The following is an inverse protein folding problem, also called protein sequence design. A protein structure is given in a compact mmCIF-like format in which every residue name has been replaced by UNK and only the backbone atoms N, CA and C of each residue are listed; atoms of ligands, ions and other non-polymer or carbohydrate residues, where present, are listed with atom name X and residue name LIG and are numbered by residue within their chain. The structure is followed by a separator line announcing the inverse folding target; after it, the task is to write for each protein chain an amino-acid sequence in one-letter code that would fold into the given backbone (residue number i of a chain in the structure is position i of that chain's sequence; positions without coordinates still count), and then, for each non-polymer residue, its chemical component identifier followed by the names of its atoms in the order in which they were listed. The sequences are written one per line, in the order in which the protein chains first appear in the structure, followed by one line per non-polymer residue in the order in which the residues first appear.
data_IF_755621828436
#
_entry.id   IF_755621828436
#
_cell.length_a   1.000
_cell.length_b   1.000
_cell.length_c   1.000
_cell.angle_alpha   90.00
_cell.angle_beta   90.00
_cell.angle_gamma   90.00
#
_symmetry.space_group_name_H-M   'P 1'
#
loop_
_entity.id
_entity.type
_entity.pdbx_description
1 polymer ?
#
# COMPACT_ATOMS: atom_id res chain seq x y z
N UNK A 1 3.96 10.95 20.73
CA UNK A 1 2.45 9.66 21.32
C UNK A 1 2.74 8.50 20.32
N UNK A 2 3.21 8.88 19.01
CA UNK A 2 2.73 7.89 18.44
C UNK A 2 4.29 7.10 18.19
N UNK A 3 5.40 7.31 18.10
CA UNK A 3 6.63 6.77 18.54
C UNK A 3 6.52 6.11 19.59
N UNK A 4 6.22 5.93 20.48
CA UNK A 4 6.09 5.30 21.84
C UNK A 4 4.72 4.57 21.83
N UNK A 5 3.91 4.52 20.82
CA UNK A 5 2.74 3.33 21.10
C UNK A 5 3.57 2.31 19.86
N UNK A 6 3.84 2.42 18.91
CA UNK A 6 4.26 1.93 17.76
C UNK A 6 6.15 1.29 18.09
N UNK A 7 7.00 1.66 18.63
CA UNK A 7 8.30 1.16 18.99
C UNK A 7 8.23 -0.17 19.52
N UNK A 8 8.84 -1.03 18.81
CA UNK A 8 9.07 -2.53 18.24
C UNK A 8 7.45 -3.69 17.81
N UNK A 9 6.60 -2.79 17.37
CA UNK A 9 5.19 -3.50 17.00
C UNK A 9 5.32 -3.02 15.46
N UNK A 10 4.77 -4.07 14.91
CA UNK A 10 4.47 -4.00 13.19
C UNK A 10 3.17 -4.04 12.88
N UNK A 11 2.24 -3.51 12.26
CA UNK A 11 1.00 -3.51 12.16
C UNK A 11 0.60 -4.15 10.21
N UNK A 12 -0.29 -4.50 10.13
CA UNK A 12 -0.80 -5.06 8.76
C UNK A 12 -2.08 -4.42 8.61
N UNK A 13 -2.58 -4.05 7.96
CA UNK A 13 -3.92 -2.85 7.44
C UNK A 13 -3.95 -3.13 5.58
N UNK A 14 -5.44 -3.09 5.69
CA UNK A 14 -6.24 -2.38 4.30
C UNK A 14 -6.38 -0.98 4.54
N UNK A 15 -4.97 0.08 4.45
CA UNK A 15 -5.64 1.34 4.68
C UNK A 15 -6.75 2.00 3.96
N UNK A 16 -7.96 2.75 4.65
CA UNK A 16 -8.80 3.30 3.95
C UNK A 16 -8.81 4.56 2.63
N UNK A 17 -7.99 4.92 3.09
CA UNK A 17 -7.49 6.16 1.84
C UNK A 17 -6.43 5.51 0.77
N UNK A 18 -5.83 4.70 0.59
CA UNK A 18 -4.80 3.91 0.12
C UNK A 18 -5.73 2.89 -1.12
N UNK A 19 -6.71 2.00 -0.34
CA UNK A 19 -7.44 1.28 -1.08
C UNK A 19 -8.45 2.28 -1.88
N UNK A 20 -9.15 3.24 -1.44
CA UNK A 20 -9.54 4.03 -2.06
C UNK A 20 -8.54 4.54 -3.95
N UNK A 21 -7.58 4.86 -3.26
CA UNK A 21 -6.59 5.49 -4.56
C UNK A 21 -5.79 3.23 -5.19
N UNK A 22 -5.86 2.99 -4.69
CA UNK A 22 -5.99 1.58 -5.40
C UNK A 22 -7.21 1.37 -5.87
N UNK A 23 -8.03 1.50 -5.75
CA UNK A 23 -9.70 0.90 -6.33
C UNK A 23 -9.49 2.40 -7.77
N UNK A 24 -9.76 3.12 -7.73
CA UNK A 24 -9.51 4.55 -8.35
C UNK A 24 -8.35 4.13 -9.61
N UNK A 25 -7.33 3.98 -9.12
CA UNK A 25 -6.43 3.49 -10.34
C UNK A 25 -6.83 2.25 -11.40
N UNK A 26 -7.17 0.87 -10.22
CA UNK A 26 -7.68 -0.06 -10.81
C UNK A 26 -8.85 -0.12 -11.91
N UNK A 27 -9.43 0.79 -12.15
CA UNK A 27 -10.67 0.89 -12.80
C UNK A 27 -9.90 1.95 -13.90
N UNK A 28 -9.00 2.95 -13.99
CA UNK A 28 -8.21 3.47 -15.23
C UNK A 28 -8.55 2.72 -16.07
N UNK A 29 -8.58 3.03 -17.58
CA UNK A 29 -8.27 2.32 -18.65
C UNK A 29 -6.85 1.23 -18.84
N UNK A 30 -5.52 2.34 -18.38
CA UNK A 30 -4.00 1.58 -18.15
C UNK A 30 -4.32 0.76 -17.07
N UNK A 31 -5.30 0.75 -15.87
CA UNK A 31 -5.09 0.22 -15.16
C UNK A 31 -6.20 -1.24 -15.15
N UNK A 32 -6.93 -1.39 -15.73
CA UNK A 32 -7.69 -2.53 -16.84
C UNK A 32 -7.16 -3.17 -17.51
N UNK A 33 -5.91 -2.87 -18.32
CA UNK A 33 -5.25 -3.48 -19.13
C UNK A 33 -3.98 -3.84 -18.69
N UNK A 34 -3.40 -3.60 -17.25
CA UNK A 34 -2.38 -4.25 -16.49
C UNK A 34 -2.58 -5.19 -15.35
N UNK A 35 -2.71 -6.35 -15.78
CA UNK A 35 -2.81 -7.32 -14.94
C UNK A 35 -1.28 -7.47 -14.11
N UNK A 36 -0.61 -7.04 -14.86
CA UNK A 36 1.01 -7.06 -13.44
C UNK A 36 1.18 -6.28 -12.54
N UNK A 37 0.35 -4.69 -12.70
CA UNK A 37 0.06 -4.39 -11.88
C UNK A 37 -0.78 -4.31 -10.66
N UNK A 38 -1.93 -4.60 -11.41
CA UNK A 38 -3.39 -5.04 -10.22
C UNK A 38 -3.98 -6.68 -10.41
N UNK A 39 -4.52 -6.92 -9.19
CA UNK A 39 -4.47 -8.14 -9.47
C UNK A 39 -5.80 -8.41 -9.60
N UNK A 40 -6.01 -9.22 -11.14
CA UNK A 40 -6.99 -8.83 -11.78
C UNK A 40 -8.62 -10.25 -11.67
N UNK A 41 -7.76 -11.05 -10.54
CA UNK A 41 -8.13 -12.71 -10.67
C UNK A 41 -9.69 -12.12 -9.39
N UNK A 42 -9.94 -13.75 -8.81
CA UNK A 42 -11.05 -13.53 -7.37
C UNK A 42 -12.36 -12.48 -7.57
N UNK A 43 -12.78 -13.09 -6.59
CA UNK A 43 -14.33 -12.19 -6.35
C UNK A 43 -13.97 -10.58 -5.85
N UNK A 44 -13.42 -10.16 -4.90
CA UNK A 44 -13.22 -9.27 -4.91
C UNK A 44 -12.80 -7.80 -5.89
N UNK A 45 -12.22 -8.15 -6.97
CA UNK A 45 -11.96 -8.02 -8.05
C UNK A 45 -13.04 -7.09 -8.79
N UNK A 46 -13.84 -8.95 -9.04
CA UNK A 46 -15.02 -8.67 -9.70
C UNK A 46 -15.75 -7.32 -8.96
N UNK A 47 -16.00 -7.43 -7.33
CA UNK A 47 -17.19 -6.61 -6.51
C UNK A 47 -16.68 -5.41 -6.71
N UNK A 48 -15.16 -4.78 -7.37
CA UNK A 48 -14.84 -3.64 -6.72
C UNK A 48 -14.73 -2.95 -8.08
N UNK A 49 -15.20 -4.11 -9.57
CA UNK A 49 -15.36 -3.32 -10.67
C UNK A 49 -16.79 -3.15 -10.90
N UNK A 50 -17.63 -4.23 -10.46
CA UNK A 50 -19.24 -3.92 -10.39
C UNK A 50 -19.75 -3.49 -9.87
N UNK A 51 -18.90 -2.33 -8.50
CA UNK A 51 -19.40 -1.31 -8.18
C UNK A 51 -18.70 -0.05 -8.58
N UNK A 52 -17.55 0.15 -9.18
CA UNK A 52 -16.15 1.90 -9.80
C UNK A 52 -16.53 1.32 -10.35
N UNK A 53 -16.70 0.42 -11.41
CA UNK A 53 -16.35 0.67 -13.16
C UNK A 53 -17.40 1.79 -13.72
N UNK A 54 -18.65 1.72 -13.20
CA UNK A 54 -19.20 2.76 -13.56
C UNK A 54 -19.17 4.32 -13.38
N UNK A 55 -18.36 4.58 -12.48
CA UNK A 55 -18.03 5.89 -12.12
C UNK A 55 -16.19 5.64 -13.16
N UNK A 56 -15.46 4.61 -14.14
CA UNK A 56 -14.59 5.72 -14.76
C UNK A 56 -14.36 6.72 -15.41
N UNK A 57 -15.36 7.43 -16.26
CA UNK A 57 -15.09 8.69 -17.02
C UNK A 57 -15.55 9.79 -15.83
N UNK A 58 -14.74 9.78 -14.47
CA UNK A 58 -15.05 10.51 -13.71
C UNK A 58 -13.66 11.55 -13.92
N UNK A 59 -13.90 12.90 -13.98
CA UNK A 59 -12.47 13.71 -14.69
C UNK A 59 -11.30 13.18 -14.07
N UNK A 60 -11.32 13.07 -12.49
CA UNK A 60 -9.92 12.23 -11.51
C UNK A 60 -9.68 10.63 -11.97
N UNK A 61 -10.47 10.14 -12.64
CA UNK A 61 -10.11 9.09 -12.67
C UNK A 61 -9.66 8.97 -14.20
N UNK A 62 -9.92 9.96 -15.23
CA UNK A 62 -9.31 10.05 -16.40
C UNK A 62 -7.92 10.96 -16.30
N UNK A 63 -8.27 11.59 -15.31
CA UNK A 63 -6.47 12.39 -14.80
C UNK A 63 -5.24 11.24 -14.04
N UNK A 64 -6.01 10.69 -13.58
CA UNK A 64 -4.97 9.45 -12.78
C UNK A 64 -4.76 8.33 -13.98
N UNK A 65 -5.36 8.28 -15.05
CA UNK A 65 -5.46 7.18 -15.90
C UNK A 65 -3.98 7.87 -17.05
N UNK A 66 -4.49 9.23 -17.70
CA UNK A 66 -3.29 10.27 -18.29
C UNK A 66 -1.99 9.86 -17.58
N UNK A 67 -1.86 10.57 -16.13
CA UNK A 67 -0.76 10.17 -15.18
C UNK A 67 0.21 9.05 -15.21
N UNK A 68 -0.75 7.23 -14.94
CA UNK A 68 -0.27 6.38 -15.28
C UNK A 68 0.20 5.60 -16.16
N UNK A 69 -0.15 6.32 -17.41
CA UNK A 69 0.23 5.96 -19.25
C UNK A 69 1.35 7.09 -18.64
N UNK A 70 1.71 8.00 -18.66
CA UNK A 70 3.01 8.83 -18.42
C UNK A 70 3.96 8.41 -17.52
N UNK A 71 3.73 7.90 -16.38
CA UNK A 71 4.38 7.32 -15.81
C UNK A 71 3.91 6.34 -14.78
N UNK A 72 4.14 5.30 -14.52
CA UNK A 72 3.94 3.61 -13.27
C UNK A 72 4.35 4.27 -12.10
N UNK A 73 4.93 4.95 -12.24
CA UNK A 73 5.60 5.65 -10.71
C UNK A 73 4.61 6.60 -10.24
N UNK A 74 3.70 7.17 -10.51
CA UNK A 74 2.12 7.46 -10.33
C UNK A 74 1.63 6.48 -9.49
N UNK A 75 1.65 5.37 -9.67
CA UNK A 75 0.93 4.54 -9.05
C UNK A 75 1.78 4.71 -7.55
N UNK A 76 2.82 4.54 -7.21
CA UNK A 76 3.58 4.41 -5.85
C UNK A 76 3.60 6.00 -5.34
N UNK A 77 3.64 7.30 -6.36
CA UNK A 77 3.51 8.42 -5.80
C UNK A 77 2.17 8.88 -4.80
N UNK A 78 0.99 8.43 -5.81
CA UNK A 78 -0.50 8.33 -4.95
C UNK A 78 -0.90 7.37 -3.52
N UNK A 79 0.16 6.03 -3.76
CA UNK A 79 -0.15 4.62 -3.03
C UNK A 79 0.62 5.24 -1.75
N UNK A 80 1.98 5.33 -1.96
CA UNK A 80 2.56 6.20 -1.01
C UNK A 80 2.76 7.43 -0.36
N UNK A 81 1.82 8.06 -0.57
CA UNK A 81 1.11 8.83 0.07
C UNK A 81 -0.05 9.19 0.77
N UNK A 82 -0.83 8.09 0.45
CA UNK A 82 -1.83 7.70 0.96
C UNK A 82 -2.04 8.22 2.31
N UNK A 83 -0.95 7.74 3.24
CA UNK A 83 -1.17 7.84 4.40
C UNK A 83 -1.19 9.39 5.41
N UNK A 84 -1.09 10.38 4.41
CA UNK A 84 -0.92 11.88 4.50
C UNK A 84 -2.17 12.27 5.10
N UNK A 85 -2.99 11.65 4.52
CA UNK A 85 -4.54 12.29 5.07
C UNK A 85 -5.29 10.70 5.34
N UNK A 86 -6.32 10.80 6.87
CA UNK A 86 -7.31 9.90 6.81
C UNK A 86 -8.81 11.01 6.44
N UNK A 87 -10.01 10.03 6.69
CA UNK A 87 -11.40 10.40 6.30
C UNK A 87 -11.43 10.62 8.01
N UNK A 88 -12.43 11.56 7.66
CA UNK A 88 -13.44 12.75 8.49
C UNK A 88 -14.85 12.86 7.79
N UNK A 89 -15.63 11.92 8.62
CA UNK A 89 -16.77 11.84 7.09
C UNK A 89 -16.81 12.11 5.88
N UNK A 90 -17.15 12.39 4.95
CA UNK A 90 -16.49 12.43 3.28
C UNK A 90 -15.43 13.71 3.35
N UNK A 91 -14.84 13.68 4.18
CA UNK A 91 -13.39 15.03 4.01
C UNK A 91 -12.29 14.18 4.10
N UNK A 92 -11.23 14.31 3.45
CA UNK A 92 -9.65 14.13 3.62
C UNK A 92 -8.91 15.39 4.77
N UNK A 93 -8.53 14.40 5.91
CA UNK A 93 -7.85 15.87 6.77
C UNK A 93 -6.58 14.83 7.01
N UNK A 94 -5.35 16.68 7.04
CA UNK A 94 -4.42 15.71 7.10
C UNK A 94 -3.85 15.32 8.21
N UNK A 95 -2.89 13.99 8.22
CA UNK A 95 -1.72 13.48 8.84
C UNK A 95 -1.43 14.24 9.76
N UNK A 96 -1.08 13.91 11.15
CA UNK A 96 0.01 14.78 12.04
C UNK A 96 1.25 14.43 11.97
N UNK A 97 1.71 13.07 11.95
CA UNK A 97 2.17 12.34 11.23
C UNK A 97 3.63 12.30 10.63
N UNK A 98 2.08 11.99 9.01
CA UNK A 98 2.93 11.65 8.07
C UNK A 98 2.84 12.20 6.76
N UNK A 99 3.89 13.50 6.77
CA UNK A 99 3.55 14.47 5.69
C UNK A 99 3.68 14.75 4.63
N UNK A 100 5.04 14.08 3.65
CA UNK A 100 5.40 13.67 2.52
C UNK A 100 5.98 12.65 2.29
N UNK A 101 5.75 11.51 2.70
CA UNK A 101 6.86 10.15 3.10
C UNK A 101 7.17 9.96 1.90
N UNK A 102 6.23 9.79 0.32
CA UNK A 102 6.52 9.89 -0.99
C UNK A 102 6.89 10.32 -1.44
N UNK A 103 7.98 11.40 -1.59
CA UNK A 103 8.49 12.59 -2.31
C UNK A 103 9.46 12.21 -3.56
N UNK A 104 10.58 10.91 -3.25
CA UNK A 104 11.38 10.62 -4.02
C UNK A 104 11.04 9.21 -4.56
N UNK A 105 11.17 8.54 -5.52
CA UNK A 105 11.06 7.79 -6.16
C UNK A 105 11.81 6.92 -7.01
N UNK A 106 12.85 5.99 -7.47
CA UNK A 106 13.37 5.61 -8.39
C UNK A 106 14.28 7.19 -8.92
N UNK A 107 14.51 8.18 -8.05
CA UNK A 107 15.32 9.11 -8.26
C UNK A 107 14.41 10.39 -9.07
N UNK A 108 13.09 9.98 -9.18
CA UNK A 108 12.09 11.15 -9.69
C UNK A 108 11.61 11.72 -8.55
N UNK A 109 11.86 13.20 -8.46
CA UNK A 109 11.12 13.94 -7.30
C UNK A 109 9.75 14.58 -7.74
N UNK A 110 8.90 14.55 -6.70
CA UNK A 110 7.75 15.79 -6.70
C UNK A 110 7.55 16.73 -5.48
N UNK A 111 7.42 17.64 -6.00
CA UNK A 111 7.66 19.14 -5.47
C UNK A 111 6.15 19.09 -4.43
N UNK A 112 5.09 18.71 -4.91
CA UNK A 112 3.78 18.23 -4.56
C UNK A 112 3.40 16.94 -4.40
N UNK A 113 2.57 16.73 -3.25
CA UNK A 113 1.69 15.82 -2.82
C UNK A 113 0.45 15.65 -4.09
N UNK A 114 0.32 14.83 -4.47
CA UNK A 114 -0.32 14.82 -5.51
C UNK A 114 -2.29 14.36 -4.96
N UNK A 115 -1.79 13.87 -3.53
CA UNK A 115 -3.37 13.63 -3.06
C UNK A 115 -3.97 15.47 -2.46
N UNK A 116 -2.70 16.47 -1.91
CA UNK A 116 -3.21 17.72 -1.81
C UNK A 116 -3.29 17.95 -3.08
N UNK A 117 -3.00 18.24 -4.51
CA UNK A 117 -3.25 18.44 -5.41
C UNK A 117 -4.90 18.36 -6.09
N UNK A 118 -5.41 17.04 -5.93
CA UNK A 118 -6.47 16.28 -6.38
C UNK A 118 -7.41 15.77 -5.26
N UNK A 119 -8.05 16.60 -3.56
CA UNK A 119 -8.21 16.01 -3.08
C UNK A 119 -9.43 16.55 -2.73
N UNK A 120 -10.22 17.20 -3.42
CA UNK A 120 -11.41 17.91 -3.71
C UNK A 120 -12.27 16.99 -4.65
N UNK A 121 -11.19 16.11 -5.39
CA UNK A 121 -11.70 15.26 -6.89
C UNK A 121 -12.12 13.99 -6.04
N UNK A 122 -11.09 13.40 -5.28
CA UNK A 122 -11.12 12.18 -4.62
C UNK A 122 -11.60 12.30 -3.71
N UNK A 123 -12.50 13.44 -3.34
CA UNK A 123 -13.47 13.62 -2.03
C UNK A 123 -14.62 13.28 -2.55
N UNK A 124 -14.40 13.70 -3.63
CA UNK A 124 -16.04 13.84 -4.63
C UNK A 124 -16.53 12.75 -5.15
N UNK A 125 -15.33 11.53 -5.52
CA UNK A 125 -15.36 10.47 -6.13
C UNK A 125 -15.74 9.54 -4.99
N UNK A 126 -14.95 9.57 -3.98
CA UNK A 126 -15.71 8.99 -2.82
C UNK A 126 -16.84 9.18 -2.68
N UNK A 127 -17.16 10.00 -1.98
CA UNK A 127 -18.71 10.39 -1.78
C UNK A 127 -19.82 9.81 -3.15
N UNK A 128 -19.74 10.21 -4.02
CA UNK A 128 -20.09 9.51 -5.22
C UNK A 128 -20.15 8.31 -5.75
N UNK A 129 -19.47 7.55 -5.36
CA UNK A 129 -19.10 6.39 -5.93
C UNK A 129 -19.83 5.33 -4.04
N UNK A 130 -19.67 5.98 -3.16
CA UNK A 130 -20.23 5.38 -2.02
C UNK A 130 -19.39 4.68 -1.33
N UNK A 131 -17.90 4.88 -1.16
CA UNK A 131 -16.94 4.33 -1.23
C UNK A 131 -16.56 3.48 0.24
N UNK A 132 -16.77 4.60 0.71
CA UNK A 132 -16.86 4.34 2.56
C UNK A 132 -17.84 3.79 3.20
N UNK A 133 -18.89 3.37 2.26
CA UNK A 133 -19.89 2.21 2.80
C UNK A 133 -19.31 0.93 2.29
N UNK A 134 -18.74 0.58 0.98
CA UNK A 134 -17.99 -0.35 0.63
C UNK A 134 -17.06 -0.81 1.01
N UNK A 135 -15.95 0.20 1.59
CA UNK A 135 -14.98 -0.41 2.40
C UNK A 135 -15.44 -0.75 3.88
N UNK A 136 -16.30 -0.33 4.39
CA UNK A 136 -16.92 -0.63 5.78
C UNK A 136 -17.56 -2.18 5.74
N UNK A 137 -18.10 -2.37 4.47
CA UNK A 137 -19.11 -3.81 4.18
C UNK A 137 -18.08 -4.74 4.10
N UNK A 138 -16.63 -4.15 3.56
CA UNK A 138 -16.03 -5.42 3.66
C UNK A 138 -14.76 -5.69 4.35
N UNK A 139 -14.97 -5.64 5.86
CA UNK A 139 -13.92 -5.15 6.71
C UNK A 139 -13.78 -6.05 7.27
N UNK A 140 -14.99 -7.33 7.08
CA UNK A 140 -14.68 -8.71 7.49
C UNK A 140 -13.62 -9.47 6.66
N UNK A 141 -13.31 -9.08 5.53
CA UNK A 141 -12.64 -9.55 4.07
C UNK A 141 -11.33 -9.38 4.78
N UNK A 142 -11.06 -7.70 5.12
CA UNK A 142 -9.72 -7.37 5.12
C UNK A 142 -9.50 -7.87 6.55
N UNK A 143 -9.96 -7.99 7.59
CA UNK A 143 -9.87 -8.93 8.82
C UNK A 143 -9.21 -10.36 8.50
N UNK A 144 -10.08 -11.02 7.61
CA UNK A 144 -8.83 -12.25 6.99
C UNK A 144 -7.68 -11.56 6.07
N UNK A 145 -7.57 -10.77 5.44
CA UNK A 145 -6.31 -10.73 5.04
C UNK A 145 -5.21 -10.76 6.26
N UNK A 146 -5.56 -9.99 7.24
CA UNK A 146 -4.74 -9.85 8.36
C UNK A 146 -4.33 -10.77 9.23
N UNK A 147 -5.39 -11.93 8.82
CA UNK A 147 -5.35 -13.07 9.89
C UNK A 147 -4.39 -14.00 8.74
N UNK A 148 -4.52 -13.90 7.75
CA UNK A 148 -3.44 -14.73 6.79
C UNK A 148 -2.28 -14.70 6.58
N UNK A 149 -2.29 -12.89 7.09
CA UNK A 149 -0.56 -12.79 6.70
C UNK A 149 0.29 -12.68 8.25
N UNK A 150 -0.49 -12.93 9.45
CA UNK A 150 -0.14 -13.04 10.74
C UNK A 150 0.17 -14.76 10.49
N UNK A 151 -0.65 -15.54 10.24
CA UNK A 151 -0.61 -17.12 10.41
C UNK A 151 0.84 -17.56 9.08
N UNK A 152 0.35 -17.21 8.15
CA UNK A 152 1.46 -17.49 6.92
C UNK A 152 2.63 -16.89 6.37
N UNK A 153 2.96 -15.72 6.99
CA UNK A 153 4.07 -14.93 6.96
C UNK A 153 4.53 -14.72 8.44
N UNK A 154 6.05 -15.00 8.70
CA UNK A 154 6.50 -14.71 10.57
C UNK A 154 7.53 -13.04 10.27
N UNK A 155 6.95 -12.47 9.76
CA UNK A 155 7.69 -10.78 9.54
C UNK A 155 8.06 -10.61 11.26
N UNK A 156 8.15 -10.63 12.51
CA UNK A 156 8.84 -10.86 13.84
C UNK A 156 10.22 -11.45 13.53
N UNK A 157 10.21 -13.07 12.66
CA UNK A 157 11.14 -13.79 12.90
C UNK A 157 12.54 -13.15 11.83
N UNK A 158 11.69 -12.67 10.52
CA UNK A 158 12.90 -11.69 9.69
C UNK A 158 12.84 -10.28 10.19
N UNK A 159 12.44 -9.96 10.64
CA UNK A 159 12.89 -9.00 11.68
C UNK A 159 13.91 -8.84 12.38
N UNK A 160 13.93 -9.73 13.17
CA UNK A 160 14.83 -10.56 14.33
C UNK A 160 16.22 -10.84 13.75
N UNK A 161 16.00 -11.56 12.80
CA UNK A 161 16.83 -11.87 11.66
C UNK A 161 17.48 -11.02 11.49
N UNK A 162 17.75 -10.23 10.42
CA UNK A 162 18.20 -9.10 9.76
C UNK A 162 18.21 -8.29 10.87
N UNK A 163 17.79 -7.88 12.42
CA UNK A 163 18.73 -6.70 12.90
C UNK A 163 19.85 -7.39 13.95
N UNK A 164 19.84 -9.14 13.69
CA UNK A 164 21.07 -9.78 14.23
C UNK A 164 22.27 -9.47 12.96
N UNK A 165 22.03 -9.20 11.75
CA UNK A 165 23.11 -10.04 11.16
C UNK A 165 23.74 -8.44 10.18
N UNK A 166 23.01 -7.58 10.81
CA UNK A 166 23.01 -6.07 9.73
C UNK A 166 23.02 -5.34 10.71
N UNK A 167 23.66 -3.85 10.81
CA UNK A 167 24.13 -2.79 11.64
C UNK A 167 22.28 -1.72 11.76
N UNK A 168 21.83 -1.97 10.78
CA UNK A 168 20.59 -0.85 10.56
C UNK A 168 19.55 -1.31 11.33
N UNK A 169 19.03 -0.79 12.29
CA UNK A 169 17.75 -1.08 12.79
C UNK A 169 16.81 -0.09 13.00
N UNK A 170 15.95 -0.92 12.50
CA UNK A 170 14.29 0.10 12.13
C UNK A 170 13.20 0.10 14.08
N UNK A 171 12.49 0.95 14.01
CA UNK A 171 11.95 1.16 15.36
C UNK A 171 10.43 0.27 15.39
N UNK A 172 9.77 0.59 13.71
CA UNK A 172 8.46 -0.03 13.52
C UNK A 172 8.49 -0.31 12.12
N UNK A 173 7.12 -1.67 12.05
CA UNK A 173 6.75 -1.95 10.23
C UNK A 173 5.74 -1.45 10.29
N UNK A 174 5.12 -1.07 9.18
CA UNK A 174 3.71 -1.15 9.00
C UNK A 174 3.15 -2.16 7.63
N UNK A 175 2.53 -3.06 7.20
CA UNK A 175 2.20 -3.32 6.06
C UNK A 175 0.69 -3.18 5.97
N UNK A 176 1.07 -2.62 4.33
CA UNK A 176 -0.24 -2.27 3.89
C UNK A 176 -0.69 -3.55 2.60
N UNK A 177 -1.63 -3.87 2.90
CA UNK A 177 -2.25 -4.90 1.92
C UNK A 177 -3.38 -4.59 0.89
N UNK A 178 -3.57 -4.94 0.27
CA UNK A 178 -4.53 -5.42 -1.02
C UNK A 178 -4.95 -6.32 -1.79
N UNK A 179 -6.11 -6.99 -1.61
CA UNK A 179 -6.13 -8.12 -2.74
C UNK A 179 -5.82 -7.73 -4.64
N UNK A 180 -6.02 -6.50 -4.18
CA UNK A 180 -5.51 -5.68 -5.74
C UNK A 180 -4.27 -5.28 -6.23
N UNK A 181 -3.27 -5.55 -5.01
CA UNK A 181 -1.70 -5.40 -5.35
C UNK A 181 -1.34 -6.63 -6.23
N UNK A 182 -0.89 -6.56 -7.47
CA UNK A 182 0.30 -7.68 -7.77
C UNK A 182 1.66 -7.71 -7.46
N UNK A 183 2.40 -6.58 -8.42
CA UNK A 183 3.34 -6.89 -9.07
C UNK A 183 4.04 -5.80 -8.73
N UNK A 184 3.78 -4.17 -8.12
CA UNK A 184 4.07 -2.90 -7.85
C UNK A 184 4.30 -3.22 -6.41
N UNK A 185 5.68 -3.83 -5.69
CA UNK A 185 5.49 -4.03 -4.33
C UNK A 185 6.44 -2.60 -4.06
N UNK A 186 6.53 -2.51 -2.58
CA UNK A 186 8.12 -1.47 -2.39
C UNK A 186 7.66 -1.24 -0.79
N UNK A 187 8.89 -0.56 -0.75
CA UNK A 187 9.07 -0.11 0.65
C UNK A 187 9.89 1.11 0.56
N UNK A 188 8.72 2.32 1.89
CA UNK A 188 9.58 3.08 2.04
C UNK A 188 9.88 3.75 3.53
N UNK A 189 11.01 4.25 3.76
CA UNK A 189 11.07 4.41 4.87
C UNK A 189 10.56 5.60 5.32
N UNK A 190 10.17 6.21 6.73
CA UNK A 190 10.28 7.13 7.48
C UNK A 190 10.49 7.64 8.27
N UNK A 191 11.57 8.74 8.85
CA UNK A 191 12.44 9.18 9.95
C UNK A 191 11.58 10.44 10.77
N UNK A 192 11.11 10.53 11.53
CA UNK A 192 10.84 11.42 12.43
C UNK A 192 11.28 11.35 13.81
N UNK A 193 12.06 12.62 14.10
CA UNK A 193 12.82 12.44 15.26
C UNK A 193 13.62 11.52 16.03
N UNK A 194 13.96 10.80 14.89
CA UNK A 194 14.94 9.19 15.07
C UNK A 194 13.88 8.17 15.40
N UNK A 195 12.90 8.57 15.27
CA UNK A 195 12.03 7.10 14.99
C UNK A 195 11.69 6.58 13.80
N UNK A 196 12.37 5.12 13.58
CA UNK A 196 12.42 4.65 11.66
C UNK A 196 11.62 3.73 11.49
N UNK A 197 9.99 4.39 11.12
CA UNK A 197 9.18 3.58 10.53
C UNK A 197 9.85 2.71 8.90
N UNK A 198 9.09 1.34 8.53
CA UNK A 198 9.36 0.98 7.59
C UNK A 198 7.94 0.50 7.43
N UNK A 199 7.11 1.32 5.90
CA UNK A 199 6.23 0.99 5.17
C UNK A 199 6.39 -0.02 4.24
N UNK A 200 5.86 -1.21 4.06
CA UNK A 200 5.66 -2.03 3.21
C UNK A 200 4.42 -2.17 2.36
N UNK A 201 4.14 -1.84 1.15
CA UNK A 201 3.18 -2.41 0.30
C UNK A 201 3.10 -3.71 -0.42
N UNK A 202 2.66 -4.74 -0.60
CA UNK A 202 2.61 -5.69 -0.39
C UNK A 202 1.21 -6.31 -0.92
N UNK A 203 1.55 -7.65 -2.02
CA UNK A 203 -0.43 -7.97 -2.48
C UNK A 203 -0.56 -8.93 -0.80
N UNK A 204 -1.84 -9.06 -1.14
CA UNK A 204 -2.71 -10.41 -0.53
C UNK A 204 -1.66 -11.45 -0.25
N UNK A 205 -1.49 -12.49 0.98
CA UNK A 205 -1.24 -13.77 0.95
C UNK A 205 -1.61 -14.73 0.07
N UNK A 206 -0.86 -14.93 -0.93
CA UNK A 206 -1.19 -16.25 -1.93
C UNK A 206 -1.61 -17.64 -1.16
N UNK A 207 -2.68 -17.98 -1.62
CA UNK A 207 -3.52 -19.18 -1.07
C UNK A 207 -3.65 -20.59 -2.19
N UNK A 208 -2.61 -20.33 -3.39
CA UNK A 208 -2.49 -21.48 -4.26
C UNK A 208 -2.93 -22.43 -4.24
N UNK A 209 -4.14 -22.61 -4.48
CA UNK A 209 -4.35 -24.55 -4.42
C UNK A 209 -3.61 -25.11 -5.09
N UNK A 210 -3.71 -26.30 -4.21
CA UNK A 210 -2.35 -27.51 -4.80
C UNK A 210 -0.72 -27.53 -4.30
N UNK A 211 -0.82 -26.38 -3.11
CA UNK A 211 0.49 -26.14 -2.90
C UNK A 211 0.22 -26.29 -1.53
N UNK A 212 1.59 -27.14 -0.84
CA UNK A 212 1.60 -27.80 0.90
C UNK A 212 1.39 -26.35 1.75
N UNK A 213 1.27 -26.32 2.93
CA UNK A 213 1.46 -25.06 3.44
C UNK A 213 2.64 -24.59 3.68
N UNK A 214 3.61 -25.33 3.58
CA UNK A 214 4.93 -24.97 3.71
C UNK A 214 5.58 -24.50 2.49
N UNK A 215 4.86 -24.40 1.12
CA UNK A 215 5.47 -24.41 -0.03
C UNK A 215 4.52 -22.39 0.03
N UNK A 216 3.52 -22.34 0.61
CA UNK A 216 2.73 -21.24 0.54
C UNK A 216 3.51 -19.96 1.85
N UNK A 217 4.10 -20.77 2.79
CA UNK A 217 4.58 -19.96 3.77
C UNK A 217 6.23 -19.80 3.13
N UNK A 218 6.87 -20.27 2.04
CA UNK A 218 8.12 -20.24 1.63
C UNK A 218 7.64 -19.03 0.67
N UNK A 219 6.89 -19.10 -0.90
CA UNK A 219 6.30 -18.06 -1.46
C UNK A 219 6.02 -16.56 -0.81
N UNK A 220 5.23 -16.55 0.37
CA UNK A 220 4.45 -15.35 1.05
C UNK A 220 5.87 -14.98 2.00
N UNK A 221 6.88 -15.50 2.52
CA UNK A 221 7.91 -14.98 3.34
C UNK A 221 8.80 -14.33 2.30
N UNK A 222 9.11 -14.95 1.16
CA UNK A 222 10.30 -14.65 0.08
C UNK A 222 9.42 -13.37 -0.59
N UNK A 223 7.92 -12.69 -0.86
CA UNK A 223 7.75 -11.61 -1.23
C UNK A 223 7.74 -10.53 -0.20
N UNK A 224 7.68 -10.53 1.02
CA UNK A 224 7.72 -10.06 2.28
C UNK A 224 9.38 -9.66 2.76
N UNK A 225 10.22 -11.05 2.57
CA UNK A 225 11.67 -11.14 2.44
C UNK A 225 12.37 -9.79 1.29
N UNK A 226 11.85 -9.89 0.51
CA UNK A 226 12.67 -8.99 -0.65
C UNK A 226 12.43 -7.53 -0.42
N UNK A 227 11.01 -7.08 0.26
CA UNK A 227 10.75 -5.31 0.74
C UNK A 227 11.51 -5.34 1.87
N UNK A 228 11.41 -5.92 2.76
CA UNK A 228 12.12 -5.66 4.24
C UNK A 228 13.47 -6.30 3.99
N UNK A 229 14.75 -6.36 3.37
CA UNK A 229 15.83 -6.92 3.25
C UNK A 229 16.66 -5.39 2.60
N UNK A 230 15.90 -4.78 1.50
CA UNK A 230 15.92 -3.37 0.92
C UNK A 230 16.61 -2.26 1.94
N UNK A 231 15.92 -2.33 3.25
CA UNK A 231 16.22 -1.15 4.32
C UNK A 231 17.42 -1.81 5.24
N UNK A 232 17.95 -2.94 4.98
CA UNK A 232 19.39 -3.39 5.79
C UNK A 232 20.30 -3.69 4.72
N UNK A 233 20.10 -4.09 2.91
CA UNK A 233 21.03 -4.70 3.04
C UNK A 233 21.64 -3.04 1.52
N UNK A 234 20.73 -2.46 1.18
CA UNK A 234 20.81 -0.68 0.59
C UNK A 234 21.42 -0.06 1.31
N UNK A 235 21.71 0.22 2.13
CA UNK A 235 22.36 0.79 2.90
C UNK A 235 24.05 0.96 2.87
N UNK A 236 24.66 0.15 2.89
CA UNK A 236 26.02 -0.26 2.70
C UNK A 236 26.15 -0.05 1.39
N UNK A 237 25.54 -0.17 0.68
CA UNK A 237 25.95 0.22 -1.29
C UNK A 237 25.87 1.82 -1.62
N UNK A 238 25.10 2.47 -0.11
CA UNK A 238 24.45 3.67 -1.04
C UNK A 238 25.72 4.74 -1.04
N UNK A 239 26.63 3.97 0.45
CA UNK A 239 28.14 4.82 0.57
C UNK A 239 29.54 4.33 0.23
N UNK A 240 29.23 3.73 -1.30
CA UNK A 240 30.37 3.36 -1.85
C UNK A 240 30.01 4.58 -3.06
#
# INVERSE_FOLDING_TARGET
AFAKANKGKYHIEVNEVKELLIIMQAITDYGLGNDDMFDQEGDYYKEVLAHFKPFKNELIILKMDSLLKESPLNYIFFTGNSKTYNFDGDTLIPDQFYLFPAQEVAKVKIDVNPITTYKKEIEKFAKKSNFRKFYKDHQPFYEQLYKDYEQKVNLQKQWRWLEKNFEAKNDSYVIYTSKLINGLNYTTGYNQDGFKLIEMILPAVSVTPGKSEKELESLNTRVMFTEIDHNYVDIPTKKN
#
